data_IF_223063028357
#
_entry.id   IF_223063028357
#
_cell.length_a   1.000
_cell.length_b   1.000
_cell.length_c   1.000
_cell.angle_alpha   90.00
_cell.angle_beta   90.00
_cell.angle_gamma   90.00
#
_symmetry.space_group_name_H-M   'P 1'
#
loop_
_entity.id
_entity.type
_entity.pdbx_description
1 polymer ?
#
# COMPACT_ATOMS: atom_id res chain seq x y z
N UNK A 1 6.96 -17.19 -8.79
CA UNK A 1 6.58 -16.59 -7.81
C UNK A 1 6.63 -15.15 -7.50
N UNK A 2 5.75 -14.05 -7.43
CA UNK A 2 6.20 -12.32 -7.17
C UNK A 2 5.86 -12.10 -5.71
N UNK A 3 5.58 -12.92 -5.19
CA UNK A 3 4.88 -12.55 -3.54
C UNK A 3 6.65 -12.22 -3.27
N UNK A 4 6.67 -12.26 -1.33
CA UNK A 4 7.72 -11.76 -0.75
C UNK A 4 8.17 -12.94 -0.05
N UNK A 5 8.89 -13.92 -0.15
CA UNK A 5 10.21 -14.55 0.70
C UNK A 5 10.59 -13.80 2.34
N UNK A 6 9.91 -14.49 2.58
CA UNK A 6 10.21 -14.37 4.33
C UNK A 6 11.34 -14.86 4.78
N UNK A 7 11.57 -15.81 4.52
CA UNK A 7 12.86 -16.38 4.88
C UNK A 7 14.02 -15.12 4.13
N UNK A 8 13.92 -14.95 2.92
CA UNK A 8 15.26 -14.38 2.67
C UNK A 8 15.15 -12.80 3.52
N UNK A 9 13.84 -12.52 3.55
CA UNK A 9 13.97 -10.84 4.69
C UNK A 9 14.41 -11.51 6.00
N UNK A 10 14.22 -12.40 6.47
CA UNK A 10 14.51 -12.48 7.98
C UNK A 10 16.20 -12.57 7.99
N UNK A 11 16.69 -12.96 6.89
CA UNK A 11 18.08 -12.91 6.61
C UNK A 11 18.95 -11.53 6.41
N UNK A 12 18.50 -10.26 5.37
CA UNK A 12 18.34 -9.35 5.62
C UNK A 12 18.58 -8.25 6.62
N UNK A 13 17.22 -8.59 7.15
CA UNK A 13 16.98 -8.38 8.97
C UNK A 13 18.07 -8.64 9.75
N UNK A 14 18.51 -9.05 9.53
CA UNK A 14 19.43 -10.23 10.54
C UNK A 14 20.86 -9.34 10.18
N UNK A 15 20.98 -8.83 9.35
CA UNK A 15 22.82 -7.90 9.29
C UNK A 15 23.01 -6.88 9.87
N UNK A 16 21.46 -6.40 11.12
CA UNK A 16 21.78 -5.17 11.35
C UNK A 16 21.57 -3.86 11.05
N UNK A 17 22.16 -3.45 9.45
CA UNK A 17 22.12 -2.37 8.94
C UNK A 17 20.89 -1.96 7.81
N UNK A 18 19.84 -2.99 7.85
CA UNK A 18 18.82 -2.73 7.64
C UNK A 18 17.66 -1.90 8.95
N UNK A 19 17.32 -0.50 8.66
CA UNK A 19 16.21 -0.01 9.86
C UNK A 19 15.28 0.61 9.43
N UNK A 20 14.63 0.22 8.04
CA UNK A 20 13.35 0.45 7.41
C UNK A 20 13.38 -0.52 6.11
N UNK A 21 12.16 -0.76 6.08
CA UNK A 21 11.70 -1.44 5.25
C UNK A 21 10.27 -1.17 4.83
N UNK A 22 10.56 -0.89 2.93
CA UNK A 22 9.57 -0.93 2.00
C UNK A 22 8.40 -1.84 1.84
N UNK A 23 7.11 -1.61 1.99
CA UNK A 23 6.06 -2.77 1.95
C UNK A 23 4.89 -2.38 1.39
N UNK A 24 5.02 -2.83 -0.34
CA UNK A 24 3.92 -2.24 -0.88
C UNK A 24 3.12 -3.39 -1.21
N UNK A 25 1.39 -3.38 -0.77
CA UNK A 25 0.94 -4.12 -0.88
C UNK A 25 -0.28 -3.47 -0.76
N UNK A 26 -1.48 -3.60 -1.74
CA UNK A 26 -1.42 -4.48 -3.03
C UNK A 26 -0.12 -3.69 -3.94
N UNK A 27 0.79 -4.47 -4.55
CA UNK A 27 2.28 -3.74 -4.94
C UNK A 27 1.64 -3.39 -6.46
N UNK A 28 2.91 -1.91 -6.60
CA UNK A 28 3.17 -1.68 -8.08
C UNK A 28 4.32 -1.81 -8.31
N UNK A 29 4.53 -2.94 -9.35
CA UNK A 29 4.19 -2.60 -10.70
C UNK A 29 3.30 -4.45 -11.20
N UNK A 30 3.74 -5.28 -9.86
CA UNK A 30 2.88 -6.56 -10.11
C UNK A 30 1.84 -6.99 -9.95
N UNK A 31 0.60 -6.24 -8.93
CA UNK A 31 -0.13 -6.28 -8.55
C UNK A 31 -0.97 -7.59 -7.82
N UNK A 32 0.46 -7.86 -7.21
CA UNK A 32 0.23 -8.83 -5.95
C UNK A 32 -0.44 -8.35 -4.63
N UNK A 33 -1.36 -9.38 -4.16
CA UNK A 33 -1.79 -8.88 -3.03
C UNK A 33 -1.19 -9.93 -1.25
N UNK A 34 -0.21 -9.62 -0.69
CA UNK A 34 0.34 -10.28 0.34
C UNK A 34 -0.90 -10.51 1.24
N UNK A 35 -0.26 -12.19 1.38
CA UNK A 35 -1.54 -12.60 2.55
C UNK A 35 -1.25 -11.99 3.72
N UNK A 36 -2.38 -11.90 4.83
CA UNK A 36 -2.25 -11.36 6.12
C UNK A 36 -1.21 -12.62 7.03
N UNK A 37 -0.70 -14.20 6.56
CA UNK A 37 -0.07 -14.61 7.25
C UNK A 37 1.47 -14.09 7.13
N UNK A 38 1.58 -13.77 5.87
CA UNK A 38 3.08 -13.21 5.43
C UNK A 38 3.10 -11.76 5.65
N UNK A 39 2.48 -10.94 5.80
CA UNK A 39 2.71 -9.45 6.42
C UNK A 39 2.83 -9.97 7.76
N UNK A 40 1.81 -10.52 8.59
CA UNK A 40 2.66 -10.72 10.05
C UNK A 40 3.74 -11.76 10.13
N UNK A 41 4.29 -12.06 9.49
CA UNK A 41 5.40 -12.78 9.39
C UNK A 41 6.73 -11.69 9.01
N UNK A 42 6.40 -11.22 7.98
CA UNK A 42 7.39 -9.67 7.95
C UNK A 42 7.56 -8.54 8.88
N UNK A 43 6.07 -8.36 9.56
CA UNK A 43 6.11 -7.03 10.67
C UNK A 43 6.98 -7.88 11.96
N UNK A 44 6.64 -8.94 12.38
CA UNK A 44 6.93 -9.57 13.56
C UNK A 44 8.83 -9.68 13.41
N UNK A 45 8.76 -10.32 12.40
CA UNK A 45 10.47 -10.51 11.91
C UNK A 45 11.63 -9.51 11.76
N UNK A 46 10.44 -8.01 11.33
CA UNK A 46 11.08 -7.01 11.27
C UNK A 46 11.49 -6.25 13.00
N UNK A 47 10.24 -6.48 13.78
CA UNK A 47 10.07 -6.10 14.93
C UNK A 47 11.02 -6.64 15.71
N UNK A 48 11.57 -7.56 15.43
CA UNK A 48 12.88 -8.49 16.15
C UNK A 48 13.89 -7.98 16.24
N UNK A 49 14.28 -7.52 15.31
CA UNK A 49 15.65 -6.83 14.21
C UNK A 49 15.35 -5.62 14.36
N UNK A 50 14.43 -5.01 14.93
CA UNK A 50 14.46 -3.35 15.15
C UNK A 50 14.51 -2.47 14.10
N UNK A 51 13.70 -3.66 12.55
CA UNK A 51 13.38 -2.55 11.43
C UNK A 51 11.88 -2.16 11.36
N UNK A 52 12.00 -0.79 11.15
CA UNK A 52 10.77 -0.01 10.64
C UNK A 52 10.01 -0.34 9.74
N UNK A 53 8.93 -1.03 9.39
CA UNK A 53 8.00 -1.18 8.11
C UNK A 53 7.06 -0.15 7.71
N UNK A 54 7.81 0.59 6.58
CA UNK A 54 7.09 1.52 5.90
C UNK A 54 6.13 0.77 5.13
N UNK A 55 4.86 0.76 5.79
CA UNK A 55 3.87 0.16 4.39
C UNK A 55 2.85 1.19 3.78
N UNK A 56 3.55 1.27 2.31
CA UNK A 56 2.39 1.95 1.48
C UNK A 56 1.46 0.77 0.67
N UNK A 57 0.10 1.64 1.42
CA UNK A 57 -1.16 1.20 1.39
C UNK A 57 -2.15 1.57 0.74
N UNK A 58 -1.47 2.43 -0.82
CA UNK A 58 -1.99 3.54 -1.48
C UNK A 58 -3.13 2.76 -2.32
N UNK A 59 -2.96 1.87 -2.46
CA UNK A 59 -3.96 0.38 -3.25
C UNK A 59 -4.65 0.04 -2.97
N UNK A 60 -4.95 -0.18 -1.60
CA UNK A 60 -5.70 -0.99 -0.23
C UNK A 60 -7.01 -1.18 -1.38
N UNK A 61 -7.84 -0.31 -1.39
CA UNK A 61 -9.19 -0.71 -1.81
C UNK A 61 -9.10 -1.69 -3.58
N UNK A 62 -8.16 -1.54 -4.18
CA UNK A 62 -8.04 -2.60 -5.25
C UNK A 62 -8.10 -3.67 -5.48
N UNK A 63 -8.22 -4.70 -4.65
CA UNK A 63 -8.39 -6.02 -4.73
C UNK A 63 -9.39 -6.28 -5.19
N UNK A 64 -8.88 -7.72 -6.12
CA UNK A 64 -10.14 -8.46 -6.85
C UNK A 64 -10.38 -9.24 -6.28
N UNK A 65 -11.63 -10.07 -6.96
CA UNK A 65 -12.23 -11.76 -6.92
C UNK A 65 -12.43 -11.98 -5.35
N UNK A 66 -11.63 -12.90 -4.94
CA UNK A 66 -11.87 -13.10 -3.01
C UNK A 66 -10.34 -12.43 -2.54
N UNK A 67 -9.17 -11.82 -3.05
CA UNK A 67 -8.65 -11.47 -2.74
C UNK A 67 -8.65 -10.04 -1.65
N UNK A 68 -8.41 -10.31 -0.27
CA UNK A 68 -8.68 -9.23 0.96
C UNK A 68 -7.89 -8.39 1.10
N UNK A 69 -7.63 -7.15 1.20
CA UNK A 69 -6.20 -6.14 1.78
C UNK A 69 -6.43 -6.49 3.18
N UNK A 70 -5.58 -6.06 4.15
CA UNK A 70 -4.82 -6.16 4.86
C UNK A 70 -3.46 -5.38 5.25
N UNK A 71 -4.03 -4.41 6.26
CA UNK A 71 -2.82 -3.40 7.15
C UNK A 71 -2.13 -4.07 7.60
N UNK A 72 -0.62 -3.71 7.17
CA UNK A 72 0.42 -3.88 7.93
C UNK A 72 0.41 -3.36 9.90
N UNK A 73 -0.03 -2.61 9.77
CA UNK A 73 -0.13 -2.12 11.07
C UNK A 73 -1.16 -2.91 12.19
N UNK A 74 -2.08 -3.53 11.68
CA UNK A 74 -2.84 -4.70 12.91
C UNK A 74 -1.54 -5.15 13.65
N UNK A 75 -0.06 -5.46 12.87
CA UNK A 75 0.62 -6.73 13.54
C UNK A 75 1.37 -6.11 14.56
N UNK A 76 2.05 -4.86 14.21
CA UNK A 76 2.98 -4.41 14.99
C UNK A 76 2.96 -2.74 15.23
N UNK A 77 3.61 -2.38 16.09
CA UNK A 77 3.43 -1.19 16.21
C UNK A 77 5.38 -0.37 15.55
N UNK A 78 5.90 -1.04 15.09
CA UNK A 78 7.19 -0.87 14.30
C UNK A 78 6.41 -0.46 12.90
N UNK A 79 5.22 -0.23 12.50
CA UNK A 79 4.55 -0.07 11.26
C UNK A 79 4.68 1.43 11.23
N UNK A 80 4.63 1.55 10.00
CA UNK A 80 4.41 3.57 9.56
C UNK A 80 3.62 3.02 8.35
N UNK A 81 2.15 3.93 7.86
CA UNK A 81 1.32 3.48 7.36
C UNK A 81 0.84 4.72 6.37
N UNK A 82 1.34 4.71 5.22
CA UNK A 82 1.41 5.70 4.19
C UNK A 82 0.30 4.99 3.32
N UNK A 83 -0.69 6.19 2.96
CA UNK A 83 -1.86 6.14 2.13
C UNK A 83 -2.48 7.52 1.65
N UNK A 84 -2.90 7.67 0.75
CA UNK A 84 -2.94 8.79 0.07
C UNK A 84 -4.76 8.73 -0.93
N UNK A 85 -5.49 9.97 -1.16
CA UNK A 85 -6.56 9.92 -2.08
C UNK A 85 -6.15 9.54 -3.42
N UNK A 86 -4.95 9.64 -3.92
CA UNK A 86 -4.88 9.79 -4.96
C UNK A 86 -5.07 8.87 -6.41
N UNK A 87 -5.02 7.13 -5.40
CA UNK A 87 -5.28 6.29 -6.10
C UNK A 87 -7.42 5.75 -6.08
N UNK A 88 -7.21 5.84 -4.61
CA UNK A 88 -9.09 5.00 -4.62
C UNK A 88 -9.94 6.18 -4.84
N UNK A 89 -9.56 7.39 -5.49
CA UNK A 89 -10.23 8.20 -5.18
C UNK A 89 -10.37 9.12 -6.60
N UNK A 90 -9.21 8.98 -7.58
CA UNK A 90 -8.17 9.22 -9.19
C UNK A 90 -8.32 10.63 -8.62
N UNK A 91 -7.57 10.88 -7.61
CA UNK A 91 -7.28 12.12 -7.24
C UNK A 91 -5.84 12.45 -7.12
N UNK A 92 -5.26 12.32 -7.63
CA UNK A 92 -3.67 12.56 -8.34
C UNK A 92 -2.94 13.78 -8.18
N UNK A 93 -3.74 14.67 -9.06
CA UNK A 93 -3.45 16.20 -9.08
C UNK A 93 -3.52 16.78 -7.30
N UNK A 94 -4.44 16.70 -6.70
CA UNK A 94 -5.03 17.03 -5.42
C UNK A 94 -3.47 17.14 -4.44
N UNK A 95 -2.82 16.07 -4.66
CA UNK A 95 -1.24 16.16 -4.18
C UNK A 95 -1.76 15.87 -2.22
N UNK A 96 -2.73 15.00 -2.03
CA UNK A 96 -2.68 14.81 -0.15
C UNK A 96 -2.42 13.14 -0.16
N UNK A 97 -2.14 13.03 0.60
CA UNK A 97 -2.09 11.64 1.33
C UNK A 97 -1.83 12.09 2.96
N UNK A 98 -1.58 10.72 3.95
CA UNK A 98 -1.13 10.66 5.74
C UNK A 98 -0.12 9.71 5.69
N UNK A 99 -0.06 10.00 6.31
CA UNK A 99 0.59 8.89 7.06
C UNK A 99 0.53 8.65 8.59
N UNK A 100 0.52 7.45 9.14
CA UNK A 100 0.42 7.08 10.43
C UNK A 100 1.09 6.17 11.28
N UNK A 101 1.58 6.25 12.36
CA UNK A 101 2.76 5.31 12.96
C UNK A 101 3.06 6.02 14.28
N UNK A 102 3.77 5.42 14.63
CA UNK A 102 4.84 5.93 16.55
C UNK A 102 5.05 6.82 16.13
N UNK A 103 3.83 8.21 17.29
CA UNK A 103 4.54 9.64 17.33
C UNK A 103 5.67 9.82 17.49
N UNK A 104 6.90 9.58 17.67
CA UNK A 104 8.25 10.05 17.62
C UNK A 104 8.43 10.16 16.29
N UNK A 105 8.12 8.82 15.47
CA UNK A 105 8.38 8.99 13.91
C UNK A 105 7.24 9.98 12.80
N UNK A 106 6.49 10.09 13.49
CA UNK A 106 5.37 11.40 12.78
C UNK A 106 5.89 12.89 13.00
N UNK A 107 6.19 13.04 14.52
CA UNK A 107 7.22 14.27 14.73
C UNK A 107 7.93 14.49 13.85
N UNK A 108 9.03 13.84 13.87
CA UNK A 108 10.23 14.08 12.68
C UNK A 108 9.50 14.05 11.47
N UNK A 109 8.77 13.26 10.71
CA UNK A 109 7.96 13.84 9.83
C UNK A 109 7.51 15.00 9.28
N UNK A 110 6.57 15.29 10.43
CA UNK A 110 5.79 16.84 10.22
C UNK A 110 7.02 17.94 10.10
N UNK A 111 7.96 18.10 10.82
CA UNK A 111 9.27 18.95 10.90
C UNK A 111 9.81 18.83 9.17
N UNK A 112 10.07 18.00 8.64
CA UNK A 112 10.72 17.94 7.18
C UNK A 112 9.20 18.10 6.34
N UNK A 113 8.70 17.97 6.61
CA UNK A 113 7.09 18.45 5.53
C UNK A 113 7.40 19.48 6.01
N UNK A 114 6.91 20.51 6.86
CA UNK A 114 7.26 21.59 7.37
C UNK A 114 7.96 22.65 6.53
N UNK A 115 9.28 22.13 6.72
CA UNK A 115 10.62 22.54 5.26
C UNK A 115 9.86 21.99 4.10
N UNK A 116 10.19 20.86 3.68
CA UNK A 116 9.50 20.60 2.36
C UNK A 116 8.34 21.65 1.59
N UNK A 117 7.66 21.13 2.03
CA UNK A 117 6.18 21.25 0.77
C UNK A 117 5.08 22.20 1.84
N UNK A 118 5.61 22.93 3.57
CA UNK A 118 4.25 23.44 4.46
C UNK A 118 3.59 22.18 4.44
N UNK A 119 2.36 22.28 3.65
CA UNK A 119 1.25 21.24 3.83
C UNK A 119 0.07 21.46 2.50
N UNK A 120 -0.64 19.96 2.34
CA UNK A 120 -1.40 20.20 1.68
C UNK A 120 -2.90 21.26 1.20
N UNK A 121 -3.02 22.22 0.06
CA UNK A 121 -4.17 22.98 0.42
C UNK A 121 -5.17 22.76 0.96
N UNK A 122 -5.73 23.52 1.62
CA UNK A 122 -7.25 23.37 2.10
C UNK A 122 -7.87 23.49 1.11
N UNK A 123 -8.28 23.18 0.03
CA UNK A 123 -9.24 22.80 -0.59
C UNK A 123 -9.09 21.26 -0.90
N UNK A 124 -7.50 21.05 -0.72
CA UNK A 124 -7.50 19.23 -0.90
C UNK A 124 -7.69 18.56 0.59
N UNK A 125 -7.63 19.11 1.21
CA UNK A 125 -7.92 18.66 2.57
C UNK A 125 -8.90 18.54 2.86
N UNK A 126 -10.25 19.52 2.59
CA UNK A 126 -11.26 19.19 2.44
C UNK A 126 -12.30 18.26 1.38
N UNK A 127 -11.50 18.50 0.41
CA UNK A 127 -11.90 17.24 -0.77
C UNK A 127 -11.54 15.93 -0.32
N UNK A 128 -10.79 15.56 0.12
CA UNK A 128 -9.85 14.19 0.64
C UNK A 128 -10.92 13.83 1.98
N UNK A 129 -11.11 14.93 2.78
CA UNK A 129 -12.18 15.16 3.87
C UNK A 129 -13.70 14.36 3.53
N UNK A 130 -14.12 15.18 2.37
CA UNK A 130 -15.47 14.42 1.56
C UNK A 130 -15.24 12.84 0.89
N UNK A 131 -14.14 12.60 0.34
CA UNK A 131 -13.39 11.66 -0.35
C UNK A 131 -13.61 10.24 0.44
N UNK A 132 -13.27 10.39 1.73
CA UNK A 132 -13.15 9.56 2.61
C UNK A 132 -14.32 9.18 3.78
N UNK A 133 -15.22 9.98 3.63
CA UNK A 133 -16.24 9.97 4.70
C UNK A 133 -18.00 10.35 3.64
N UNK A 134 -17.43 10.23 2.50
CA UNK A 134 -18.65 9.95 1.61
C UNK A 134 -19.24 9.47 1.41
N UNK A 135 -19.79 8.95 -0.13
CA UNK A 135 -20.94 7.82 -0.47
C UNK A 135 -19.51 7.08 -1.51
N UNK A 136 -19.01 5.97 -1.20
CA UNK A 136 -17.99 5.10 -1.71
C UNK A 136 -18.30 3.86 -2.39
N UNK A 137 -19.42 4.80 -3.31
CA UNK A 137 -20.00 3.79 -4.65
C UNK A 137 -19.25 4.04 -5.97
N UNK A 138 -19.12 5.15 -5.79
CA UNK A 138 -17.95 5.92 -7.33
C UNK A 138 -16.64 4.89 -6.88
N UNK A 139 -16.35 4.51 -6.06
CA UNK A 139 -14.79 3.46 -5.80
C UNK A 139 -15.20 2.41 -6.21
N UNK A 140 -16.37 1.41 -5.98
CA UNK A 140 -16.75 0.29 -6.18
C UNK A 140 -16.88 0.00 -7.75
N UNK A 141 -17.32 0.97 -8.01
CA UNK A 141 -18.16 0.78 -9.35
C UNK A 141 -16.61 1.09 -10.23
N UNK A 142 -15.69 2.34 -9.75
CA UNK A 142 -14.29 1.78 -10.70
C UNK A 142 -13.23 1.00 -10.46
N UNK A 143 -13.62 0.01 -9.09
CA UNK A 143 -12.84 -1.61 -9.02
C UNK A 143 -13.30 -2.07 -9.84
N UNK A 144 -15.00 -2.25 -10.10
CA UNK A 144 -15.30 -3.12 -10.77
C UNK A 144 -14.71 -2.97 -12.34
N UNK A 145 -14.90 -1.94 -12.63
CA UNK A 145 -14.15 -1.33 -14.17
C UNK A 145 -12.98 -1.84 -14.39
N UNK A 146 -12.29 -1.53 -13.51
CA UNK A 146 -10.31 -2.11 -13.53
C UNK A 146 -10.63 -3.25 -13.54
N UNK A 147 -11.23 -4.45 -12.70
CA UNK A 147 -11.38 -5.83 -12.51
C UNK A 147 -11.53 -6.23 -13.78
N UNK A 148 -12.61 -5.76 -14.49
CA UNK A 148 -13.32 -6.41 -16.05
C UNK A 148 -11.99 -5.88 -17.31
N UNK A 149 -11.33 -4.35 -17.04
CA UNK A 149 -9.94 -4.89 -17.79
C UNK A 149 -8.93 -5.14 -17.52
N UNK A 150 -8.56 -5.86 -16.20
CA UNK A 150 -7.69 -6.76 -16.09
C UNK A 150 -7.76 -7.54 -16.94
N UNK A 151 -8.93 -8.46 -16.58
CA UNK A 151 -9.35 -9.98 -16.74
C UNK A 151 -9.06 -9.98 -18.48
N UNK A 152 -9.91 -9.05 -19.45
CA UNK A 152 -9.63 -8.50 -20.83
C UNK A 152 -8.48 -8.37 -21.07
N UNK A 153 -7.47 -7.84 -20.77
CA UNK A 153 -6.06 -7.90 -20.68
C UNK A 153 -5.32 -9.22 -20.86
N UNK A 154 -5.81 -9.47 -19.61
CA UNK A 154 -4.65 -10.84 -19.19
C UNK A 154 -5.09 -12.04 -20.06
N UNK A 155 -6.07 -12.33 -20.43
CA UNK A 155 -7.37 -13.11 -21.34
C UNK A 155 -6.30 -12.98 -22.41
N UNK A 156 -6.41 -12.27 -23.09
CA UNK A 156 -6.12 -11.65 -24.64
C UNK A 156 -5.01 -12.12 -24.94
N UNK A 157 -3.23 -11.95 -23.28
CA UNK A 157 -2.34 -12.16 -23.50
C UNK A 157 -2.04 -13.62 -23.55
N UNK A 158 -2.80 -13.94 -22.97
CA UNK A 158 -2.73 -15.93 -22.45
C UNK A 158 -3.02 -16.00 -23.54
N UNK A 159 -4.15 -15.62 -24.48
CA UNK A 159 -4.50 -16.10 -25.95
C UNK A 159 -3.25 -16.27 -27.00
N UNK A 160 -2.32 -14.96 -26.73
CA UNK A 160 -1.21 -15.11 -27.71
C UNK A 160 -0.01 -15.72 -27.32
N UNK A 161 -0.32 -16.48 -26.27
CA UNK A 161 0.90 -17.59 -25.91
C UNK A 161 1.58 -16.58 -24.84
N UNK A 162 1.18 -15.93 -24.28
CA UNK A 162 2.20 -15.06 -22.94
C UNK A 162 2.02 -15.69 -21.66
N UNK A 163 2.81 -15.77 -21.60
CA UNK A 163 3.43 -15.94 -19.63
C UNK A 163 2.80 -14.78 -19.15
N UNK A 164 1.71 -14.88 -18.43
CA UNK A 164 1.94 -13.76 -17.67
C UNK A 164 0.90 -13.83 -16.04
N UNK A 165 0.95 -13.62 -14.83
CA UNK A 165 0.65 -14.06 -13.89
C UNK A 165 -0.68 -13.23 -13.93
N UNK A 166 -1.51 -13.60 -13.07
CA UNK A 166 -3.04 -12.88 -12.77
C UNK A 166 -2.52 -11.83 -11.76
N UNK A 167 -2.65 -10.62 -11.72
CA UNK A 167 -2.99 -9.58 -11.09
C UNK A 167 -3.83 -9.61 -9.89
N UNK A 168 -3.91 -9.46 -8.49
CA UNK A 168 -4.40 -9.45 -7.82
C UNK A 168 -5.28 -8.40 -6.50
N UNK A 169 -4.43 -7.04 -7.26
CA UNK A 169 -4.79 -6.03 -6.81
C UNK A 169 -4.19 -4.92 -8.25
#
# INVERSE_FOLDING_TARGET
>A
DLHLDVEALKEVFSDKKTKVMVLNSPANPTGMVETEETIRAVVEAAADCGVTVLSDEVYEKFCYGDTKFVSAAKFGDNVVTINAVSKTYAMTGWRVGFMAGAEEIVEQAVKIQQYSLACPTSIAQYAALEAYTGDQSSVDAMRAEYAARRNLLITGLRDMGVDVAMPEG
#
